data_IF_671433503775
#
_entry.id   IF_671433503775
#
_cell.length_a   1.000
_cell.length_b   1.000
_cell.length_c   1.000
_cell.angle_alpha   90.00
_cell.angle_beta   90.00
_cell.angle_gamma   90.00
#
_symmetry.space_group_name_H-M   'P 1'
#
loop_
_entity.id
_entity.type
_entity.pdbx_description
1 polymer ?
#
# COMPACT_ATOMS: atom_id res chain seq x y z
N UNK A 1 20.06 4.60 16.46
CA UNK A 1 19.02 4.92 17.22
C UNK A 1 17.11 4.92 15.93
N UNK A 2 16.17 4.52 15.76
CA UNK A 2 15.03 4.80 15.23
C UNK A 2 15.12 6.13 14.98
N UNK A 3 14.56 7.08 14.33
CA UNK A 3 14.04 8.02 14.35
C UNK A 3 12.26 8.04 14.75
N UNK A 4 11.78 7.95 15.57
CA UNK A 4 10.27 8.12 15.27
C UNK A 4 9.34 9.42 14.42
N UNK A 5 8.86 8.65 13.49
CA UNK A 5 8.57 9.29 12.18
C UNK A 5 6.85 8.96 12.11
N UNK A 6 6.12 9.84 11.82
CA UNK A 6 4.86 10.09 11.41
C UNK A 6 4.78 9.36 10.54
N UNK A 7 3.96 7.88 10.65
CA UNK A 7 3.79 7.22 9.39
C UNK A 7 1.92 7.09 8.89
N UNK A 8 1.41 7.24 8.03
CA UNK A 8 0.41 6.91 7.74
C UNK A 8 0.06 5.98 6.96
N UNK A 9 -0.43 4.93 7.11
CA UNK A 9 -1.23 3.90 6.57
C UNK A 9 -2.57 3.67 6.04
N UNK A 10 -3.04 3.68 4.69
CA UNK A 10 -4.44 3.96 3.79
C UNK A 10 -4.44 2.15 4.09
N UNK A 11 -5.62 2.01 4.47
CA UNK A 11 -6.46 0.91 4.64
C UNK A 11 -5.76 -0.15 5.86
N UNK A 12 -5.03 0.48 6.70
CA UNK A 12 -4.46 -0.39 7.61
C UNK A 12 -5.26 -1.21 8.82
N UNK A 13 -6.47 -1.07 8.51
CA UNK A 13 -7.32 -1.77 9.63
C UNK A 13 -7.70 -3.58 9.37
N UNK A 14 -6.70 -3.56 8.76
CA UNK A 14 -6.78 -5.32 8.42
C UNK A 14 -5.66 -5.75 7.50
N UNK A 15 -5.68 -7.05 7.21
CA UNK A 15 -4.18 -7.81 6.31
C UNK A 15 -3.30 -7.11 6.14
N UNK A 16 -2.41 -7.06 5.29
CA UNK A 16 -1.25 -6.46 5.27
C UNK A 16 -1.27 -5.07 5.58
N UNK A 17 -1.89 -4.14 5.58
CA UNK A 17 -1.94 -2.77 6.18
C UNK A 17 -2.10 -2.80 7.41
N UNK A 18 -2.74 -3.61 8.01
CA UNK A 18 -2.64 -4.02 9.38
C UNK A 18 -1.21 -4.16 10.22
N UNK A 19 -0.98 -5.29 9.07
CA UNK A 19 0.54 -6.04 9.37
C UNK A 19 1.79 -4.73 9.72
N UNK A 20 1.28 -4.11 8.29
CA UNK A 20 2.49 -2.94 8.94
C UNK A 20 2.29 -1.80 9.05
N UNK A 21 1.27 -1.77 9.42
CA UNK A 21 0.58 -0.32 10.76
C UNK A 21 1.26 -1.05 12.46
N UNK A 22 1.11 -2.00 12.52
CA UNK A 22 1.64 -2.87 13.51
C UNK A 22 2.74 -3.08 13.51
N UNK A 23 3.34 -3.12 12.89
CA UNK A 23 5.07 -3.77 12.73
C UNK A 23 5.99 -2.31 13.09
N UNK A 24 5.46 -0.78 12.36
CA UNK A 24 5.99 -0.08 12.01
C UNK A 24 5.89 0.72 13.99
N UNK A 25 4.22 0.59 14.48
CA UNK A 25 4.21 0.99 15.52
C UNK A 25 5.29 0.44 16.67
N UNK A 26 5.20 -1.27 16.38
CA UNK A 26 6.66 -1.36 17.34
C UNK A 26 7.60 -1.44 17.09
N UNK A 27 8.41 -0.85 16.29
CA UNK A 27 9.47 -0.19 15.86
C UNK A 27 9.91 1.12 16.32
N UNK A 28 8.39 2.16 17.40
CA UNK A 28 8.64 2.79 17.81
C UNK A 28 8.40 4.36 17.15
N UNK A 29 7.95 3.94 15.54
CA UNK A 29 6.96 5.14 14.82
C UNK A 29 5.79 5.48 15.59
N UNK A 30 5.20 6.63 15.08
CA UNK A 30 3.71 7.26 15.35
C UNK A 30 3.06 6.82 14.68
N UNK A 31 2.52 5.87 14.60
CA UNK A 31 1.23 5.65 13.39
C UNK A 31 -0.11 5.92 13.01
N UNK A 32 -0.63 6.12 12.58
CA UNK A 32 -2.30 6.51 11.91
C UNK A 32 -2.24 5.56 10.93
N UNK A 33 -3.82 4.73 10.92
CA UNK A 33 -3.96 4.62 10.18
C UNK A 33 -5.69 4.85 9.70
N UNK A 34 -5.71 4.62 8.18
CA UNK A 34 -7.09 5.07 7.86
C UNK A 34 -8.23 3.73 7.89
N UNK A 35 -9.52 3.43 7.98
CA UNK A 35 -10.71 2.89 7.51
C UNK A 35 -11.53 3.86 7.07
N UNK A 36 -12.46 2.58 6.36
CA UNK A 36 -13.70 3.94 5.70
C UNK A 36 -14.69 4.42 6.91
N UNK A 37 -15.02 3.30 7.56
CA UNK A 37 -15.72 2.87 8.61
C UNK A 37 -15.36 3.98 10.29
N UNK A 38 -14.09 4.46 9.82
CA UNK A 38 -13.22 5.06 11.36
C UNK A 38 -13.14 4.18 12.22
N UNK A 39 -12.98 3.05 11.97
CA UNK A 39 -12.92 1.69 13.17
C UNK A 39 -11.87 0.52 13.08
N UNK A 40 -11.37 0.32 13.92
CA UNK A 40 -10.16 -1.41 13.50
C UNK A 40 -10.12 -1.85 14.87
N UNK A 41 -10.87 -3.08 14.78
CA UNK A 41 -10.83 -4.43 15.54
C UNK A 41 -9.80 -4.31 16.68
N UNK A 42 -8.50 -3.96 15.94
CA UNK A 42 -7.22 -4.31 16.69
C UNK A 42 -6.26 -3.17 16.07
N UNK A 43 -6.43 -1.56 17.29
CA UNK A 43 -5.62 -0.68 16.90
C UNK A 43 -4.68 -0.43 18.37
N UNK A 44 -4.83 -1.40 18.95
CA UNK A 44 -3.43 -0.90 20.41
C UNK A 44 -2.37 0.06 19.93
N UNK A 45 -2.08 1.01 20.40
CA UNK A 45 -1.19 2.35 19.90
C UNK A 45 -1.20 2.79 19.39
N UNK A 46 -2.25 2.75 18.02
CA UNK A 46 -2.26 3.33 16.55
C UNK A 46 -3.52 4.18 16.06
N UNK A 47 -3.68 5.69 15.71
CA UNK A 47 -4.81 6.61 15.36
C UNK A 47 -5.29 5.62 14.28
N UNK A 48 -6.41 5.92 14.75
CA UNK A 48 -7.56 5.61 13.67
C UNK A 48 -8.01 6.71 13.04
N UNK A 49 -8.44 7.14 11.38
CA UNK A 49 -8.62 7.87 11.20
C UNK A 49 -9.70 7.54 9.91
N UNK A 50 -10.39 7.88 10.05
CA UNK A 50 -11.72 7.53 8.92
C UNK A 50 -11.31 8.25 7.28
N UNK A 51 -11.39 7.60 6.37
CA UNK A 51 -11.30 8.17 5.14
C UNK A 51 -11.49 6.87 3.82
N UNK A 52 -12.17 8.16 3.14
CA UNK A 52 -12.51 6.99 1.80
C UNK A 52 -11.49 8.40 0.45
N UNK A 53 -10.55 7.21 0.20
CA UNK A 53 -9.51 7.68 -1.02
C UNK A 53 -10.39 8.01 -2.49
N UNK A 54 -11.30 7.53 -2.55
CA UNK A 54 -12.24 8.01 -3.57
C UNK A 54 -12.37 9.50 -3.30
N UNK A 55 -12.75 10.17 -2.24
CA UNK A 55 -12.84 11.67 -1.82
C UNK A 55 -12.07 12.52 -1.34
N UNK A 56 -12.03 13.27 -2.40
CA UNK A 56 -10.35 14.85 -1.76
C UNK A 56 -10.56 14.99 -1.10
N UNK A 57 -12.33 15.47 -0.58
CA UNK A 57 -12.17 16.08 0.85
C UNK A 57 -12.07 15.04 1.87
N UNK A 58 -12.44 13.72 1.87
CA UNK A 58 -12.18 13.11 3.29
C UNK A 58 -10.74 12.83 3.38
N UNK A 59 -9.86 12.27 2.02
CA UNK A 59 -8.70 12.82 2.16
C UNK A 59 -8.03 14.38 2.68
N UNK A 60 -8.11 15.20 2.45
CA UNK A 60 -7.98 16.15 3.42
C UNK A 60 -8.27 16.26 4.52
N UNK A 61 -9.37 15.91 4.79
CA UNK A 61 -9.78 15.79 6.55
C UNK A 61 -9.15 14.95 6.97
N UNK A 62 -8.58 13.89 7.02
CA UNK A 62 -8.20 12.79 7.80
C UNK A 62 -6.97 12.94 7.79
N UNK A 63 -6.15 13.35 6.25
CA UNK A 63 -4.73 13.86 6.60
C UNK A 63 -4.42 15.42 7.43
N UNK A 64 -5.44 16.11 7.64
CA UNK A 64 -5.33 17.53 8.59
C UNK A 64 -5.48 16.65 9.81
N UNK A 65 -6.26 16.04 10.64
CA UNK A 65 -6.40 15.18 11.79
C UNK A 65 -5.40 14.10 11.71
N UNK A 66 -4.38 14.00 11.06
CA UNK A 66 -3.31 12.63 11.92
C UNK A 66 -2.10 14.09 11.50
N UNK A 67 -1.88 15.31 10.68
CA UNK A 67 -1.03 16.41 11.11
C UNK A 67 -1.14 17.05 12.34
N UNK A 68 -2.58 17.16 12.76
CA UNK A 68 -2.80 17.97 13.99
C UNK A 68 -2.29 17.49 15.38
N UNK A 69 -2.64 15.79 15.37
CA UNK A 69 -2.63 15.02 16.28
C UNK A 69 -0.92 14.36 16.54
N UNK A 70 -0.28 14.10 15.65
CA UNK A 70 1.25 13.19 15.35
C UNK A 70 2.28 14.11 14.58
N UNK A 71 1.98 15.22 14.29
CA UNK A 71 2.83 15.88 13.03
C UNK A 71 2.52 15.59 11.54
N UNK A 72 3.67 16.34 10.61
CA UNK A 72 3.70 16.11 9.56
C UNK A 72 3.68 14.95 8.90
N UNK A 73 3.34 14.04 7.93
CA UNK A 73 3.23 12.69 7.45
C UNK A 73 4.41 12.79 7.00
N UNK A 74 5.85 11.62 7.69
CA UNK A 74 6.62 11.46 6.99
C UNK A 74 7.03 10.17 6.13
N UNK A 75 6.22 9.47 6.65
CA UNK A 75 5.99 8.20 5.80
C UNK A 75 5.09 7.86 5.61
N UNK A 76 4.29 7.45 4.01
CA UNK A 76 3.47 6.91 3.47
C UNK A 76 2.96 5.75 3.45
N UNK A 77 2.51 5.00 3.67
CA UNK A 77 2.25 3.67 3.10
C UNK A 77 0.52 3.85 2.46
N UNK A 78 0.80 3.96 1.18
CA UNK A 78 -0.55 3.58 -0.06
C UNK A 78 -1.06 2.09 0.17
N UNK A 79 -1.95 1.60 0.90
CA UNK A 79 -1.95 -0.11 1.08
C UNK A 79 -3.37 0.01 0.38
N UNK A 80 -4.70 0.91 0.79
CA UNK A 80 -6.23 1.15 0.54
C UNK A 80 -6.60 0.76 -1.05
N UNK A 81 -7.21 -0.17 -1.53
CA UNK A 81 -7.40 -1.29 -2.46
C UNK A 81 -8.51 -1.73 -2.37
N UNK A 82 -9.30 -1.74 -3.90
CA UNK A 82 -10.52 -2.79 -3.89
C UNK A 82 -10.09 -3.65 -4.79
N UNK A 83 -10.79 -5.18 -4.86
CA UNK A 83 -10.88 -5.76 -6.52
C UNK A 83 -12.39 -5.53 -6.29
N UNK A 84 -12.52 -5.48 -7.89
CA UNK A 84 -13.91 -6.09 -8.53
C UNK A 84 -13.82 -7.08 -10.07
N UNK A 85 -13.57 -8.39 -9.44
CA UNK A 85 -12.65 -9.62 -10.43
C UNK A 85 -14.21 -9.56 -11.38
N UNK A 86 -13.79 -9.64 -13.16
CA UNK A 86 -14.50 -10.05 -13.82
C UNK A 86 -14.20 -10.43 -14.94
N UNK A 87 -14.48 -11.29 -16.12
CA UNK A 87 -14.01 -11.40 -17.56
C UNK A 87 -14.13 -10.51 -18.19
N UNK A 88 -12.96 -9.76 -19.11
CA UNK A 88 -13.43 -8.26 -19.87
C UNK A 88 -15.03 -8.71 -20.88
N UNK A 89 -15.70 -9.23 -20.90
CA UNK A 89 -16.54 -9.58 -22.03
C UNK A 89 -17.79 -8.99 -20.59
N UNK A 90 -17.63 -9.15 -19.61
CA UNK A 90 -18.45 -8.80 -17.95
C UNK A 90 -18.11 -7.70 -17.88
N UNK A 91 -17.30 -7.51 -17.74
CA UNK A 91 -16.23 -6.03 -16.68
C UNK A 91 -17.34 -5.30 -16.98
N UNK A 92 -18.12 -4.22 -16.59
CA UNK A 92 -18.37 -2.87 -17.00
C UNK A 92 -17.48 -1.83 -16.60
N UNK A 93 -17.57 -0.81 -17.29
CA UNK A 93 -17.01 0.26 -17.09
C UNK A 93 -16.97 1.22 -15.71
N UNK A 94 -18.15 0.96 -15.02
CA UNK A 94 -18.40 1.21 -13.78
C UNK A 94 -17.29 0.45 -13.12
N UNK A 95 -17.43 -0.78 -13.07
CA UNK A 95 -16.38 -1.63 -12.43
C UNK A 95 -14.98 -1.03 -12.82
N UNK A 96 -14.43 -1.29 -13.69
CA UNK A 96 -13.35 -0.77 -14.24
C UNK A 96 -12.84 0.47 -13.47
N UNK A 97 -13.68 1.42 -14.16
CA UNK A 97 -13.66 3.06 -13.08
C UNK A 97 -13.38 3.11 -11.70
N UNK A 98 -14.04 2.52 -10.86
CA UNK A 98 -14.30 2.08 -9.18
C UNK A 98 -13.21 1.61 -9.06
N UNK A 99 -12.81 0.29 -9.31
CA UNK A 99 -11.49 0.15 -9.19
C UNK A 99 -10.28 0.83 -9.02
N UNK A 100 -9.87 1.51 -10.34
CA UNK A 100 -9.10 2.50 -10.96
C UNK A 100 -9.19 4.05 -10.26
N UNK A 101 -10.19 4.24 -9.67
CA UNK A 101 -10.45 5.35 -8.49
C UNK A 101 -9.81 4.47 -7.32
N UNK A 102 -10.47 4.44 -6.67
CA UNK A 102 -9.67 3.73 -5.28
C UNK A 102 -8.09 3.07 -5.18
N UNK A 103 -8.08 2.39 -6.09
CA UNK A 103 -6.81 1.94 -6.14
C UNK A 103 -5.39 2.69 -6.57
N UNK A 104 -5.66 3.65 -7.61
CA UNK A 104 -4.60 4.39 -8.22
C UNK A 104 -4.27 6.06 -8.23
N UNK A 105 -6.40 6.61 -8.76
CA UNK A 105 -6.36 7.94 -7.96
C UNK A 105 -6.15 7.97 -6.73
N UNK A 106 -6.96 7.33 -5.64
CA UNK A 106 -6.87 7.51 -4.29
C UNK A 106 -5.35 7.86 -4.13
N UNK A 107 -4.77 6.16 -4.02
CA UNK A 107 -2.96 6.55 -3.94
C UNK A 107 -2.25 7.92 -3.97
N UNK A 108 -2.96 8.68 -5.45
CA UNK A 108 -2.24 9.72 -5.99
C UNK A 108 -3.07 10.73 -4.94
N UNK A 109 -4.45 10.72 -4.67
CA UNK A 109 -4.52 11.99 -3.83
C UNK A 109 -4.07 11.97 -2.32
N UNK A 110 -3.82 11.14 -1.76
CA UNK A 110 -3.28 10.52 -0.51
C UNK A 110 -1.38 11.17 -0.56
N UNK A 111 -0.88 10.91 -1.54
CA UNK A 111 0.08 11.04 -2.04
C UNK A 111 0.60 12.09 -2.27
N UNK A 112 -0.22 13.06 -3.06
CA UNK A 112 -0.10 14.62 -3.55
C UNK A 112 -0.15 15.13 -1.97
N UNK A 113 -1.25 14.70 -1.67
CA UNK A 113 -1.74 15.63 -0.13
C UNK A 113 -0.71 15.86 1.38
N UNK A 114 0.05 14.88 1.03
CA UNK A 114 1.31 14.22 1.89
C UNK A 114 2.39 14.92 1.76
N UNK A 115 3.12 14.82 0.25
CA UNK A 115 3.99 15.12 -0.29
C UNK A 115 4.71 16.50 0.09
N UNK A 116 3.58 18.14 0.68
CA UNK A 116 4.24 19.36 0.65
C UNK A 116 4.73 18.94 2.31
N UNK A 117 4.15 18.15 2.94
CA UNK A 117 4.53 18.02 4.38
C UNK A 117 5.98 17.79 4.51
N UNK A 118 6.14 16.52 3.59
CA UNK A 118 7.55 15.89 3.48
C UNK A 118 8.70 16.89 2.05
N UNK A 119 8.23 17.67 1.44
CA UNK A 119 8.75 18.74 0.91
C UNK A 119 9.35 19.91 1.23
N UNK A 120 8.96 20.12 2.58
CA UNK A 120 9.21 20.92 3.28
C UNK A 120 10.17 20.74 4.67
N UNK A 121 9.93 19.50 5.04
CA UNK A 121 10.93 18.47 6.07
C UNK A 121 12.11 18.10 4.95
N UNK A 122 11.80 17.99 3.88
CA UNK A 122 13.69 17.58 3.05
C UNK A 122 13.37 16.00 3.65
N UNK A 123 12.47 15.39 3.69
CA UNK A 123 12.89 13.85 4.37
C UNK A 123 11.37 12.99 3.65
N UNK A 124 11.35 12.00 3.55
CA UNK A 124 9.87 11.20 3.23
C UNK A 124 10.30 10.30 2.69
N UNK A 125 9.31 9.28 2.98
CA UNK A 125 9.39 7.34 2.51
C UNK A 125 8.28 7.22 1.99
N UNK A 126 7.73 7.05 0.24
CA UNK A 126 6.24 6.83 -0.29
C UNK A 126 6.73 5.39 -0.56
N UNK A 127 5.47 4.34 0.15
CA UNK A 127 5.80 3.23 -0.24
C UNK A 127 4.17 2.74 -0.80
N UNK A 128 3.73 2.41 -1.91
CA UNK A 128 2.64 1.55 -3.02
C UNK A 128 2.56 0.41 -2.95
N UNK A 129 1.17 0.19 -2.32
CA UNK A 129 1.43 -1.41 -2.24
C UNK A 129 0.47 -1.71 -3.71
N UNK A 130 1.43 -2.05 -4.50
CA UNK A 130 0.72 -2.75 -5.32
C UNK A 130 0.31 -4.66 -5.72
N UNK A 131 1.18 -5.03 -6.86
CA UNK A 131 0.78 -6.97 -6.61
C UNK A 131 1.12 -7.27 -7.66
N UNK A 132 1.69 -9.08 -7.70
CA UNK A 132 1.85 -9.29 -8.79
C UNK A 132 1.07 -9.24 -10.21
N UNK A 133 0.09 -9.36 -9.85
CA UNK A 133 -1.19 -9.48 -10.63
C UNK A 133 -0.44 -8.02 -11.63
N UNK A 134 -0.28 -6.83 -11.32
CA UNK A 134 0.61 -5.49 -11.78
C UNK A 134 1.49 -5.52 -12.38
N UNK A 135 2.20 -6.61 -12.65
CA UNK A 135 3.82 -6.75 -12.82
C UNK A 135 2.89 -7.63 -14.27
N UNK A 136 2.36 -9.19 -14.41
CA UNK A 136 1.86 -9.99 -14.92
C UNK A 136 0.60 -9.95 -15.29
N UNK A 137 -0.03 -9.35 -15.14
CA UNK A 137 -1.34 -9.42 -15.43
C UNK A 137 -2.08 -10.73 -14.79
N UNK A 138 -3.50 -10.86 -14.86
CA UNK A 138 -4.23 -11.74 -14.21
C UNK A 138 -5.62 -11.79 -14.79
N UNK A 139 -6.26 -13.25 -15.58
CA UNK A 139 -7.22 -13.02 -15.77
C UNK A 139 -8.61 -12.91 -14.94
N UNK A 140 -9.25 -12.10 -15.73
CA UNK A 140 -10.63 -11.42 -14.40
C UNK A 140 -10.41 -10.27 -13.68
N UNK A 141 -8.73 -9.71 -14.03
CA UNK A 141 -8.24 -8.44 -13.02
C UNK A 141 -7.71 -7.21 -13.77
N UNK A 142 -8.75 -7.21 -15.23
CA UNK A 142 -8.23 -6.06 -16.26
C UNK A 142 -8.15 -5.04 -15.33
N UNK A 143 -9.41 -4.26 -14.47
CA UNK A 143 -9.27 -3.38 -13.64
C UNK A 143 -8.26 -3.25 -12.39
N UNK A 144 -7.92 -4.15 -11.63
CA UNK A 144 -6.88 -4.36 -10.83
C UNK A 144 -5.41 -4.48 -11.26
N UNK A 145 -5.23 -5.06 -12.04
CA UNK A 145 -3.87 -4.91 -12.64
C UNK A 145 -3.47 -3.88 -13.44
N UNK A 146 -4.38 -3.32 -14.09
CA UNK A 146 -3.93 -1.53 -14.47
C UNK A 146 -3.67 -1.24 -13.50
N UNK A 147 -4.92 -0.82 -12.58
CA UNK A 147 -4.37 0.15 -10.95
C UNK A 147 -3.69 -0.41 -10.81
N UNK A 148 -2.87 -1.43 -10.25
CA UNK A 148 -1.50 -1.76 -9.85
C UNK A 148 -0.41 -1.56 -10.49
N UNK A 149 -0.78 -1.73 -11.97
CA UNK A 149 0.45 -1.38 -12.93
C UNK A 149 1.02 0.45 -13.13
N UNK A 150 -0.15 0.96 -12.49
CA UNK A 150 -0.39 2.09 -13.18
C UNK A 150 0.62 2.82 -11.54
N UNK A 151 0.54 2.47 -10.25
CA UNK A 151 1.46 2.77 -9.39
C UNK A 151 2.56 2.42 -9.69
N UNK A 152 3.12 1.44 -10.38
CA UNK A 152 4.46 1.65 -10.71
C UNK A 152 5.19 2.86 -11.61
N UNK A 153 4.50 3.35 -12.21
CA UNK A 153 4.29 4.62 -13.05
C UNK A 153 4.67 5.87 -12.54
N UNK A 154 3.55 5.92 -11.41
CA UNK A 154 3.35 6.77 -10.56
C UNK A 154 4.54 6.93 -9.60
N UNK A 155 5.02 5.86 -8.67
CA UNK A 155 6.04 5.72 -8.24
C UNK A 155 7.53 6.40 -8.31
N UNK A 156 7.45 5.90 -9.82
CA UNK A 156 8.84 6.27 -10.65
C UNK A 156 9.03 7.74 -10.97
N UNK A 157 7.55 8.13 -11.12
CA UNK A 157 7.70 10.19 -11.48
C UNK A 157 8.12 10.66 -10.15
N UNK A 158 6.94 10.38 -8.74
CA UNK A 158 7.49 11.00 -7.77
C UNK A 158 9.00 10.58 -7.24
N UNK A 159 9.99 9.29 -7.73
CA UNK A 159 11.11 9.54 -7.64
C UNK A 159 12.15 9.91 -8.12
N UNK A 160 11.66 10.42 -9.16
CA UNK A 160 12.40 11.85 -10.36
C UNK A 160 12.18 13.32 -9.87
N UNK A 161 10.91 13.32 -9.54
CA UNK A 161 10.09 14.83 -8.72
C UNK A 161 10.74 14.97 -7.69
N UNK A 162 11.08 14.07 -6.80
CA UNK A 162 11.34 14.18 -4.99
C UNK A 162 12.21 14.21 -4.54
N UNK A 163 13.11 13.29 -5.29
CA UNK A 163 15.12 12.46 -4.87
C UNK A 163 15.58 13.95 -4.30
N UNK A 164 15.79 15.02 -5.00
CA UNK A 164 16.21 16.12 -4.76
C UNK A 164 15.99 17.01 -3.14
N UNK A 165 14.76 16.35 -2.30
CA UNK A 165 14.36 16.33 -1.65
C UNK A 165 14.52 15.44 -0.48
N UNK A 166 15.28 14.69 -0.52
CA UNK A 166 15.10 13.93 0.57
C UNK A 166 14.29 12.93 0.57
N UNK A 167 12.92 12.25 -0.74
CA UNK A 167 11.74 11.89 -0.32
C UNK A 167 12.52 10.65 -1.56
N UNK A 168 12.05 9.32 -1.22
CA UNK A 168 12.06 8.31 -1.85
C UNK A 168 10.77 7.90 -2.61
N UNK A 169 10.69 7.14 -3.20
CA UNK A 169 8.86 6.19 -3.94
C UNK A 169 9.27 5.00 -4.39
N UNK A 170 8.86 4.45 -3.41
CA UNK A 170 8.92 2.92 -4.03
C UNK A 170 7.80 2.02 -4.21
N UNK A 171 7.34 1.07 -4.61
CA UNK A 171 6.29 -0.07 -4.61
C UNK A 171 6.83 -1.36 -4.75
N UNK A 172 6.12 -1.61 -3.62
CA UNK A 172 6.36 -3.44 -2.95
C UNK A 172 4.89 -3.76 -4.10
N UNK A 173 5.33 -5.44 -4.52
CA UNK A 173 4.45 -6.20 -5.27
C UNK A 173 4.01 -7.94 -4.60
N UNK A 174 3.01 -7.55 -3.74
CA UNK A 174 2.55 -8.80 -2.87
C UNK A 174 2.19 -10.26 -3.82
N UNK A 175 2.65 -10.80 -3.75
CA UNK A 175 2.09 -12.38 -4.35
C UNK A 175 0.73 -12.94 -3.16
N UNK A 176 0.57 -14.34 -3.29
CA UNK A 176 -0.45 -14.74 -2.56
C UNK A 176 -0.21 -14.40 -1.17
N UNK A 177 -1.09 -13.42 -0.43
CA UNK A 177 -0.49 -13.08 0.74
C UNK A 177 -1.71 -13.86 1.95
N UNK A 178 -1.60 -14.74 2.67
CA UNK A 178 -2.77 -15.17 4.03
C UNK A 178 -3.32 -14.00 4.38
N UNK A 179 -4.30 -13.62 3.87
CA UNK A 179 -5.33 -12.41 4.41
C UNK A 179 -6.55 -13.28 4.69
N UNK A 180 -7.64 -12.27 4.83
CA UNK A 180 -9.15 -12.49 4.99
C UNK A 180 -9.53 -12.56 3.77
N UNK A 181 -8.96 -11.47 2.35
CA UNK A 181 -9.46 -11.93 0.88
C UNK A 181 -9.10 -13.24 0.88
N UNK A 182 -7.82 -14.12 0.71
CA UNK A 182 -7.37 -15.16 0.09
C UNK A 182 -8.14 -16.43 0.83
N UNK A 183 -8.21 -16.08 2.20
CA UNK A 183 -9.36 -17.21 2.57
C UNK A 183 -10.51 -17.65 2.42
N UNK A 184 -11.32 -16.51 1.53
CA UNK A 184 -12.43 -16.30 0.87
C UNK A 184 -12.43 -17.50 -0.31
N UNK A 185 -11.14 -18.04 -0.73
CA UNK A 185 -11.19 -18.93 -2.26
C UNK A 185 -11.46 -20.05 -1.45
N UNK A 186 -11.71 -21.40 -2.81
CA UNK A 186 -11.39 -22.39 -2.33
C UNK A 186 -10.71 -23.09 -2.01
N UNK A 187 -10.94 -24.23 -0.74
CA UNK A 187 -9.46 -24.68 -0.71
C UNK A 187 -8.34 -25.43 -1.59
N UNK A 188 -8.72 -25.81 -3.12
CA UNK A 188 -8.64 -26.32 -4.46
C UNK A 188 -7.79 -24.77 -5.24
N UNK A 189 -8.59 -23.62 -4.72
CA UNK A 189 -7.71 -22.51 -5.38
C UNK A 189 -6.70 -22.34 -4.56
N UNK A 190 -6.61 -21.77 -3.16
CA UNK A 190 -5.39 -22.26 -2.33
C UNK A 190 -4.01 -22.83 -2.68
N UNK A 191 -4.70 -23.95 -2.80
CA UNK A 191 -3.78 -25.67 -2.98
C UNK A 191 -2.84 -25.09 -4.42
N UNK A 192 -3.95 -24.33 -5.56
CA UNK A 192 -3.19 -23.78 -6.69
C UNK A 192 -2.50 -23.03 -7.02
N UNK A 193 -2.37 -22.10 -5.68
CA UNK A 193 -1.30 -20.81 -5.47
C UNK A 193 -0.10 -20.89 -4.70
N UNK A 194 -0.50 -22.05 -3.25
CA UNK A 194 0.72 -22.78 -2.82
C UNK A 194 1.80 -23.57 -3.89
N UNK A 195 1.26 -24.45 -4.90
CA UNK A 195 1.71 -25.55 -5.96
C UNK A 195 2.70 -24.00 -7.04
N UNK A 196 1.99 -23.37 -7.18
CA UNK A 196 2.17 -22.06 -8.49
C UNK A 196 3.68 -21.23 -7.79
N UNK A 197 3.71 -21.22 -6.28
CA UNK A 197 5.12 -20.42 -5.41
C UNK A 197 6.31 -21.36 -5.42
N UNK A 198 7.13 -20.82 -5.95
CA UNK A 198 8.75 -21.31 -6.15
C UNK A 198 8.94 -21.72 -4.57
N UNK A 199 8.60 -21.65 -3.64
CA UNK A 199 8.80 -21.27 -2.26
C UNK A 199 7.57 -22.45 -1.69
N UNK A 200 6.71 -22.68 -2.02
CA UNK A 200 5.84 -23.86 -1.73
C UNK A 200 5.02 -23.75 -0.63
N UNK A 201 4.51 -22.38 -0.89
CA UNK A 201 3.79 -21.54 0.45
C UNK A 201 3.33 -20.95 0.02
N UNK A 202 2.14 -20.30 0.51
CA UNK A 202 1.77 -18.43 0.65
C UNK A 202 2.54 -17.89 1.73
N UNK A 203 2.55 -16.75 1.41
CA UNK A 203 3.15 -15.74 1.68
C UNK A 203 2.61 -15.01 3.14
N UNK A 204 3.15 -14.32 4.21
CA UNK A 204 2.62 -13.95 5.24
C UNK A 204 2.74 -12.62 5.25
N UNK A 205 1.11 -11.58 6.07
CA UNK A 205 1.34 -10.08 5.99
C UNK A 205 2.44 -9.47 6.50
N UNK A 206 3.16 -10.19 7.62
CA UNK A 206 4.60 -10.00 8.39
C UNK A 206 5.57 -10.04 7.09
N UNK A 207 5.67 -10.62 6.32
CA UNK A 207 6.60 -10.43 5.07
C UNK A 207 6.99 -9.77 4.55
N UNK A 208 5.73 -9.26 4.22
CA UNK A 208 5.79 -7.94 3.06
C UNK A 208 5.60 -6.34 4.49
N UNK A 209 5.45 -6.68 5.56
CA UNK A 209 5.94 -5.48 6.82
C UNK A 209 6.94 -5.09 6.93
N UNK A 210 7.78 -6.34 6.95
CA UNK A 210 9.02 -6.87 6.75
C UNK A 210 9.97 -5.81 6.19
N UNK A 211 9.69 -5.88 4.92
CA UNK A 211 10.31 -4.89 3.28
C UNK A 211 9.62 -3.82 3.53
N UNK A 212 8.61 -3.08 4.33
CA UNK A 212 8.00 -2.08 3.97
C UNK A 212 8.91 -1.02 5.30
N UNK A 213 8.67 -2.44 6.25
CA UNK A 213 10.14 -1.35 7.39
C UNK A 213 11.21 -0.87 7.43
N UNK A 214 11.88 -1.81 6.14
CA UNK A 214 13.11 -1.39 5.39
C UNK A 214 13.12 -0.11 4.83
N UNK A 215 12.08 -0.08 3.60
CA UNK A 215 12.09 1.25 2.84
C UNK A 215 11.84 1.95 3.31
N UNK A 216 11.23 2.19 4.89
CA UNK A 216 10.74 3.17 5.63
C UNK A 216 11.71 3.89 6.42
N UNK A 217 12.72 3.02 6.43
CA UNK A 217 13.93 3.31 7.05
C UNK A 217 15.09 4.31 6.61
N UNK A 218 15.79 4.78 7.81
CA UNK A 218 16.92 5.64 6.88
C UNK A 218 18.18 4.92 6.42
N UNK A 219 17.77 3.88 5.99
CA UNK A 219 19.11 2.34 5.80
C UNK A 219 18.35 2.76 3.81
N UNK A 220 17.34 2.44 3.67
CA UNK A 220 16.86 2.46 2.66
C UNK A 220 16.90 3.84 1.50
N UNK A 221 17.39 4.99 2.22
CA UNK A 221 17.56 6.24 1.49
C UNK A 221 18.38 6.11 0.20
N UNK A 222 19.02 4.92 -0.37
CA UNK A 222 19.31 5.49 -1.93
C UNK A 222 18.41 4.34 -2.38
N UNK A 223 17.32 4.35 -2.32
CA UNK A 223 16.11 3.26 -2.48
C UNK A 223 15.10 4.14 -3.71
N UNK A 224 15.28 4.05 -4.42
CA UNK A 224 14.08 5.12 -5.24
C UNK A 224 13.45 4.63 -6.73
N UNK A 225 12.13 4.79 -6.60
CA UNK A 225 11.89 4.04 -7.51
C UNK A 225 11.91 2.88 -8.19
N UNK A 226 11.91 1.64 -7.00
CA UNK A 226 12.02 0.40 -7.44
C UNK A 226 10.79 -0.40 -7.52
N UNK A 227 10.47 -1.27 -7.77
CA UNK A 227 9.45 -2.56 -8.07
C UNK A 227 10.46 -3.70 -6.70
N UNK A 228 9.75 -3.53 -6.09
CA UNK A 228 10.32 -5.25 -5.20
C UNK A 228 9.05 -6.12 -5.09
N UNK A 229 8.86 -7.28 -5.88
CA UNK A 229 8.60 -8.26 -5.49
C UNK A 229 8.59 -9.15 -4.40
N UNK A 230 7.78 -9.82 -3.74
CA UNK A 230 7.39 -10.44 -2.01
C UNK A 230 6.48 -11.15 -2.45
N UNK A 231 6.66 -12.54 -3.33
CA UNK A 231 5.92 -13.49 -4.34
C UNK A 231 6.61 -14.62 -3.90
N UNK A 232 7.29 -15.29 -2.94
CA UNK A 232 7.95 -16.48 -3.38
C UNK A 232 8.77 -16.63 -4.70
N UNK A 233 8.67 -16.20 -5.34
CA UNK A 233 9.53 -16.13 -6.61
C UNK A 233 8.46 -16.49 -7.87
N UNK A 234 7.50 -16.32 -7.35
CA UNK A 234 6.24 -16.83 -8.63
C UNK A 234 6.34 -15.59 -10.12
N UNK A 235 7.24 -14.43 -9.56
CA UNK A 235 6.86 -13.47 -10.78
C UNK A 235 8.10 -13.37 -11.51
N UNK A 236 9.05 -14.30 -11.52
CA UNK A 236 10.21 -14.67 -11.99
C UNK A 236 10.23 -15.10 -13.42
N UNK A 237 10.81 -14.31 -13.93
CA UNK A 237 10.85 -14.64 -15.59
C UNK A 237 12.12 -13.71 -16.28
#
# INVERSE_FOLDING_TARGET
MVSDRVVLVTGGNRGIGHAIATRLAAAGHQVAITSRSGEADDADGLLVVKADVTDPDSVDAAVSEVEEKLGNVEVLVSNAGITKDGLILRMSDDEFTAVVDANLTGSFRVAKRVSKGMMRGRWGRMIFISSISGLGGQPGQANYSASKAGLIGMARTFAKEFSSRGITANVVCPGPIVTDMLMELSDEQRAAFEQAVPIGRLGQPDEIAAAVEFLASESAGYITGTVLPIDGGLSMG
#
